data_IF_615039124975
#
_entry.id   IF_615039124975
#
_cell.length_a   1.000
_cell.length_b   1.000
_cell.length_c   1.000
_cell.angle_alpha   90.00
_cell.angle_beta   90.00
_cell.angle_gamma   90.00
#
_symmetry.space_group_name_H-M   'P 1'
#
loop_
_entity.id
_entity.type
_entity.pdbx_description
1 polymer ?
#
# COMPACT_ATOMS: atom_id res chain seq x y z
N UNK A 1 -21.63 42.27 32.22
CA UNK A 1 -20.66 42.02 31.35
C UNK A 1 -21.49 42.39 29.66
N UNK A 2 -20.10 42.72 28.66
CA UNK A 2 -20.67 43.40 27.12
C UNK A 2 -21.25 41.88 27.02
N UNK A 3 -22.31 41.23 26.70
CA UNK A 3 -22.43 39.74 25.66
C UNK A 3 -21.36 39.31 24.17
N UNK A 4 -20.85 40.50 23.68
CA UNK A 4 -19.97 40.51 22.73
C UNK A 4 -19.48 40.40 23.00
N UNK A 5 -18.20 40.83 24.26
CA UNK A 5 -17.02 40.76 24.20
C UNK A 5 -16.71 38.84 24.87
N UNK A 6 -17.47 38.42 25.33
CA UNK A 6 -17.36 37.11 25.79
C UNK A 6 -17.20 35.69 24.28
N UNK A 7 -18.57 36.45 23.32
CA UNK A 7 -18.93 36.11 22.69
C UNK A 7 -17.30 35.87 21.70
N UNK A 8 -16.42 36.97 21.27
CA UNK A 8 -15.81 37.21 20.52
C UNK A 8 -14.36 36.20 21.33
N UNK A 9 -14.07 36.25 22.46
CA UNK A 9 -13.26 35.75 23.59
C UNK A 9 -13.43 34.10 23.21
N UNK A 10 -14.69 33.61 23.03
CA UNK A 10 -15.00 32.86 23.17
C UNK A 10 -14.07 32.07 21.24
N UNK A 11 -14.60 32.63 20.41
CA UNK A 11 -14.37 32.32 18.94
C UNK A 11 -12.70 32.55 19.05
N UNK A 12 -11.85 33.73 19.54
CA UNK A 12 -10.68 33.76 19.56
C UNK A 12 -10.00 32.56 20.16
N UNK A 13 -10.57 31.88 21.00
CA UNK A 13 -9.97 30.07 22.27
C UNK A 13 -9.90 29.38 20.45
N UNK A 14 -11.87 29.34 20.34
CA UNK A 14 -11.92 28.32 19.58
C UNK A 14 -10.72 28.12 18.12
N UNK A 15 -10.09 29.58 17.80
CA UNK A 15 -9.45 29.37 16.75
C UNK A 15 -8.13 29.14 16.92
N UNK A 16 -8.15 29.58 18.18
CA UNK A 16 -6.20 28.69 18.99
C UNK A 16 -6.46 27.68 19.05
N UNK A 17 -7.71 26.66 18.98
CA UNK A 17 -7.57 25.01 19.23
C UNK A 17 -8.26 25.21 20.88
N UNK A 18 -8.73 25.78 21.43
CA UNK A 18 -9.05 25.60 22.46
C UNK A 18 -10.56 25.80 22.14
N UNK A 19 -11.76 24.35 22.64
CA UNK A 19 -12.98 23.88 22.16
C UNK A 19 -13.51 24.17 23.66
N UNK A 20 -13.01 24.66 25.09
CA UNK A 20 -13.52 23.75 26.08
C UNK A 20 -14.76 25.11 26.73
N UNK A 21 -14.29 26.37 26.03
CA UNK A 21 -15.10 27.60 26.94
C UNK A 21 -16.15 27.30 25.67
N UNK A 22 -17.33 27.90 26.22
CA UNK A 22 -19.10 28.19 26.10
C UNK A 22 -19.34 29.82 26.06
N UNK A 23 -20.24 30.03 25.16
CA UNK A 23 -20.72 31.14 25.46
C UNK A 23 -21.73 31.03 26.81
N UNK A 24 -21.92 32.04 27.37
CA UNK A 24 -23.35 31.40 28.69
C UNK A 24 -24.09 32.66 27.81
N UNK A 25 -25.11 31.68 27.16
CA UNK A 25 -26.68 32.11 27.14
C UNK A 25 -27.77 32.47 28.13
N UNK A 26 -27.75 34.18 28.16
CA UNK A 26 -28.55 34.61 29.18
C UNK A 26 -30.21 35.35 28.54
N UNK A 27 -30.15 35.22 27.25
CA UNK A 27 -31.22 36.28 26.60
C UNK A 27 -31.75 35.20 25.56
N UNK A 28 -33.23 35.49 25.34
CA UNK A 28 -33.85 34.65 24.90
C UNK A 28 -34.29 35.68 23.47
N UNK A 29 -33.50 36.48 22.57
CA UNK A 29 -33.34 37.41 21.69
C UNK A 29 -32.26 36.62 20.52
N UNK A 30 -32.00 37.21 19.39
CA UNK A 30 -31.24 37.40 18.43
C UNK A 30 -29.87 37.01 19.00
N UNK A 31 -29.46 37.76 20.26
CA UNK A 31 -28.02 37.62 20.40
C UNK A 31 -28.26 35.90 21.37
N UNK A 32 -28.90 35.54 21.99
CA UNK A 32 -29.20 34.28 22.13
C UNK A 32 -29.08 33.19 21.73
N UNK A 33 -29.79 33.21 20.65
CA UNK A 33 -29.49 32.39 19.19
C UNK A 33 -28.46 32.57 18.68
N UNK A 34 -27.55 33.11 18.65
CA UNK A 34 -26.44 33.10 18.05
C UNK A 34 -25.12 32.97 19.02
N UNK A 35 -25.52 32.90 20.32
CA UNK A 35 -24.37 32.22 21.42
C UNK A 35 -25.19 30.30 21.25
N UNK A 36 -26.31 30.17 21.33
CA UNK A 36 -26.44 28.57 20.93
C UNK A 36 -25.97 28.41 19.53
N UNK A 37 -26.31 28.92 18.72
CA UNK A 37 -25.75 28.43 17.47
C UNK A 37 -23.57 28.54 17.47
N UNK A 38 -23.19 28.86 17.91
CA UNK A 38 -21.97 29.03 18.39
C UNK A 38 -21.47 27.82 19.06
N UNK A 39 -22.25 27.55 20.28
CA UNK A 39 -22.02 26.61 20.96
C UNK A 39 -21.86 25.28 20.57
N UNK A 40 -23.21 25.28 19.61
CA UNK A 40 -23.53 23.84 18.34
C UNK A 40 -22.41 23.97 17.81
N UNK A 41 -21.79 25.16 16.48
CA UNK A 41 -20.44 24.98 15.91
C UNK A 41 -19.86 24.44 16.94
N UNK A 42 -19.08 24.59 17.75
CA UNK A 42 -17.68 24.40 18.67
C UNK A 42 -18.34 23.01 19.15
N UNK A 43 -19.45 22.35 19.46
CA UNK A 43 -19.30 21.31 19.52
C UNK A 43 -19.31 20.57 17.86
N UNK A 44 -20.29 21.01 17.04
CA UNK A 44 -19.38 20.01 15.99
C UNK A 44 -18.13 20.00 15.28
N UNK A 45 -17.60 21.23 15.76
CA UNK A 45 -15.92 21.45 15.84
C UNK A 45 -15.18 19.92 16.46
N UNK A 46 -15.24 20.06 17.62
CA UNK A 46 -14.61 18.92 18.68
C UNK A 46 -14.74 17.48 18.18
N UNK A 47 -16.44 17.50 17.48
CA UNK A 47 -16.63 16.06 16.85
C UNK A 47 -15.88 15.63 15.41
N UNK A 48 -15.58 16.93 14.66
CA UNK A 48 -14.57 16.48 13.44
C UNK A 48 -13.15 16.61 13.91
N UNK A 49 -12.76 17.09 14.99
CA UNK A 49 -11.07 17.23 15.42
C UNK A 49 -11.10 15.42 15.89
N UNK A 50 -12.25 15.24 17.00
CA UNK A 50 -11.72 13.87 17.72
C UNK A 50 -12.14 12.76 16.67
N UNK A 51 -12.90 12.68 15.65
CA UNK A 51 -12.57 11.83 14.55
C UNK A 51 -11.85 11.63 13.46
N UNK A 52 -10.96 13.06 13.32
CA UNK A 52 -9.70 13.19 12.88
C UNK A 52 -8.73 12.86 13.26
N UNK A 53 -8.71 12.82 14.75
CA UNK A 53 -7.57 11.80 15.39
C UNK A 53 -7.45 10.50 15.71
N UNK A 54 -8.84 10.48 15.63
CA UNK A 54 -9.06 8.89 15.74
C UNK A 54 -8.86 8.17 13.84
N UNK A 55 -8.43 8.96 13.26
CA UNK A 55 -8.27 8.63 11.79
C UNK A 55 -6.79 8.95 11.79
N UNK A 56 -6.12 9.44 12.43
CA UNK A 56 -4.56 9.39 12.01
C UNK A 56 -3.66 8.47 12.91
N UNK A 57 -4.60 7.60 13.96
CA UNK A 57 -4.03 6.61 14.93
C UNK A 57 -4.73 5.38 14.46
N UNK A 58 -5.54 4.93 13.51
CA UNK A 58 -5.83 4.08 13.02
C UNK A 58 -4.74 4.12 11.44
N UNK A 59 -4.72 5.46 10.64
CA UNK A 59 -3.38 4.83 10.02
C UNK A 59 -2.06 4.43 10.32
N UNK A 60 -1.74 5.38 11.74
CA UNK A 60 -0.71 4.67 12.03
C UNK A 60 -0.14 3.04 12.30
N UNK A 61 -1.20 2.93 13.40
CA UNK A 61 -1.70 1.21 13.40
C UNK A 61 -1.30 0.50 11.95
N UNK A 62 -2.22 0.75 10.95
CA UNK A 62 -2.09 0.61 9.53
C UNK A 62 -0.74 0.24 9.01
N UNK A 63 0.10 1.38 8.98
CA UNK A 63 1.29 1.54 8.69
C UNK A 63 2.13 0.43 9.07
N UNK A 64 2.01 0.63 10.27
CA UNK A 64 2.48 -0.15 11.62
C UNK A 64 2.48 -1.93 11.09
N UNK A 65 1.37 -2.29 10.16
CA UNK A 65 1.48 -3.82 10.11
C UNK A 65 2.36 -4.11 9.00
N UNK A 66 2.62 -2.92 8.06
CA UNK A 66 3.50 -3.28 6.83
C UNK A 66 4.91 -3.66 7.12
N UNK A 67 6.06 -4.37 6.53
CA UNK A 67 7.36 -5.15 7.18
C UNK A 67 8.04 -3.42 7.32
N UNK A 68 8.74 -2.95 8.73
CA UNK A 68 9.86 -2.28 9.05
C UNK A 68 11.25 -2.58 8.15
N UNK A 69 11.35 -4.00 8.25
CA UNK A 69 12.81 -3.68 7.26
C UNK A 69 12.51 -5.12 6.30
N UNK A 70 13.40 -4.51 5.20
CA UNK A 70 13.53 -6.10 4.31
C UNK A 70 14.42 -6.95 5.17
N UNK A 71 13.90 -8.56 4.96
CA UNK A 71 14.78 -9.34 5.45
C UNK A 71 16.09 -9.61 5.21
N UNK A 72 17.15 -10.16 5.75
CA UNK A 72 18.47 -10.12 5.24
C UNK A 72 18.56 -11.60 4.81
N UNK A 73 18.21 -11.95 3.61
CA UNK A 73 18.28 -13.47 3.22
C UNK A 73 20.04 -13.40 1.84
N UNK A 74 20.79 -14.43 2.28
CA UNK A 74 21.85 -14.68 1.22
C UNK A 74 21.44 -14.72 -0.11
N UNK A 75 22.26 -14.56 -0.94
CA UNK A 75 21.88 -14.16 -2.12
C UNK A 75 21.22 -13.84 -2.79
N UNK A 76 19.89 -12.93 -2.08
CA UNK A 76 19.10 -12.05 -2.31
C UNK A 76 19.37 -10.98 -1.59
N UNK A 77 19.79 -9.40 -2.70
CA UNK A 77 19.65 -8.03 -2.39
C UNK A 77 18.26 -7.38 -2.21
N UNK A 78 17.59 -6.92 -1.20
CA UNK A 78 15.93 -6.58 -1.18
C UNK A 78 16.08 -5.16 -0.64
N UNK A 79 15.27 -4.37 -1.47
CA UNK A 79 14.76 -3.10 -1.34
C UNK A 79 13.54 -2.66 -1.41
N UNK A 80 12.45 -2.17 0.19
CA UNK A 80 11.41 -2.33 -0.63
C UNK A 80 11.11 -0.74 0.19
N UNK A 81 10.13 -0.02 -0.65
CA UNK A 81 9.73 1.45 -0.09
C UNK A 81 7.74 1.47 -0.42
N UNK A 82 6.73 1.85 0.90
CA UNK A 82 5.66 2.36 0.34
C UNK A 82 5.67 3.91 0.99
N UNK A 83 4.93 4.50 -0.47
CA UNK A 83 4.24 5.97 -0.22
C UNK A 83 3.29 6.24 -0.33
N UNK A 84 2.62 6.22 1.09
CA UNK A 84 1.03 6.64 0.83
C UNK A 84 0.88 8.05 0.55
N UNK A 85 -0.31 8.36 -0.41
CA UNK A 85 -0.71 9.36 -1.33
C UNK A 85 -1.85 10.14 -0.34
N UNK A 86 -2.11 9.42 0.51
CA UNK A 86 -3.51 10.10 1.31
C UNK A 86 -3.57 9.48 2.65
N UNK A 87 -4.62 10.01 3.85
CA UNK A 87 -4.83 9.85 5.12
C UNK A 87 -4.87 7.94 5.06
N UNK A 88 -5.27 7.10 4.75
CA UNK A 88 -5.02 5.53 4.32
C UNK A 88 -4.38 5.16 2.99
N UNK A 89 -3.70 3.67 3.24
CA UNK A 89 -3.50 3.36 1.85
C UNK A 89 -4.48 2.01 1.43
N UNK A 90 -4.72 1.67 0.19
CA UNK A 90 -4.83 0.36 -0.28
C UNK A 90 -4.28 -0.78 -0.55
N UNK A 91 -2.79 -0.23 -0.35
CA UNK A 91 -1.46 -0.39 -0.46
C UNK A 91 -1.01 -1.35 0.20
N UNK A 92 -0.78 -2.56 -0.26
CA UNK A 92 -0.17 -3.77 0.80
C UNK A 92 1.54 -4.27 0.01
N UNK A 93 2.35 -5.11 0.95
CA UNK A 93 3.15 -5.49 0.56
C UNK A 93 3.87 -6.24 1.96
N UNK A 94 4.42 -7.79 2.01
CA UNK A 94 4.43 -8.19 3.01
C UNK A 94 5.85 -9.28 2.27
N UNK A 95 6.37 -9.90 2.98
CA UNK A 95 7.78 -10.91 3.27
C UNK A 95 7.33 -12.20 4.37
N UNK A 96 7.06 -13.15 3.31
CA UNK A 96 7.12 -14.62 4.35
C UNK A 96 7.68 -15.37 3.85
N UNK A 97 8.97 -15.75 5.16
CA UNK A 97 9.89 -16.85 5.11
C UNK A 97 9.66 -17.68 6.14
N UNK A 98 10.11 -19.05 5.99
CA UNK A 98 10.21 -19.70 7.00
C UNK A 98 10.98 -19.45 8.13
N UNK A 99 10.74 -20.10 9.57
CA UNK A 99 11.66 -19.95 11.02
C UNK A 99 12.28 -20.67 10.79
N UNK A 100 12.75 -21.80 9.72
CA UNK A 100 13.90 -22.72 9.33
C UNK A 100 15.14 -21.64 9.10
N UNK A 101 16.35 -21.77 9.65
CA UNK A 101 17.61 -20.53 9.70
C UNK A 101 18.07 -21.24 8.39
N UNK A 102 17.89 -22.40 7.78
CA UNK A 102 18.19 -22.67 6.20
C UNK A 102 17.17 -22.41 5.20
N UNK A 103 16.16 -21.47 5.42
CA UNK A 103 14.87 -21.87 4.55
C UNK A 103 15.17 -20.74 3.24
N UNK A 104 15.53 -21.88 2.25
CA UNK A 104 15.94 -21.87 0.88
C UNK A 104 14.38 -20.76 0.17
N UNK A 105 13.18 -20.65 0.69
CA UNK A 105 12.52 -20.17 0.37
C UNK A 105 11.88 -18.62 0.92
N UNK A 106 11.63 -17.86 0.04
CA UNK A 106 11.03 -16.66 0.24
C UNK A 106 9.77 -16.43 -0.44
N UNK A 107 8.90 -15.71 0.35
CA UNK A 107 7.59 -15.17 -0.20
C UNK A 107 7.60 -13.62 -0.31
N UNK A 108 7.14 -12.49 -1.57
CA UNK A 108 6.96 -11.75 -2.12
C UNK A 108 5.56 -11.16 -1.99
N UNK A 109 4.92 -10.72 -1.43
CA UNK A 109 3.23 -10.02 -1.66
C UNK A 109 4.00 -8.78 -1.84
N UNK A 110 2.33 -8.41 -3.01
CA UNK A 110 2.36 -7.16 -3.09
C UNK A 110 0.69 -7.22 -3.53
N UNK A 111 0.16 -6.11 -3.12
CA UNK A 111 -1.13 -5.91 -3.60
C UNK A 111 -1.90 -4.78 -3.06
N UNK A 112 -3.03 -4.45 -3.93
CA UNK A 112 -3.48 -3.19 -4.15
C UNK A 112 -4.99 -3.52 -3.57
N UNK A 113 -5.98 -2.54 -2.82
CA UNK A 113 -7.65 -3.10 -2.56
C UNK A 113 -8.06 -2.01 -3.20
N UNK A 114 -9.10 -2.00 -3.88
CA UNK A 114 -10.08 -1.15 -4.48
C UNK A 114 -10.77 -0.21 -3.74
N UNK A 115 -10.83 1.06 -3.93
CA UNK A 115 -11.16 2.15 -3.30
C UNK A 115 -10.53 2.88 -2.47
N UNK A 116 -10.52 3.78 -1.61
CA UNK A 116 -10.11 4.51 -0.42
C UNK A 116 -10.59 4.70 0.83
N UNK A 117 -9.97 5.26 1.48
CA UNK A 117 -10.01 5.14 3.21
C UNK A 117 -10.15 4.10 3.51
N UNK A 118 -10.76 4.08 5.09
CA UNK A 118 -10.64 3.14 5.92
C UNK A 118 -11.39 1.63 5.75
N UNK A 119 -12.62 1.89 5.02
CA UNK A 119 -12.99 0.68 4.53
C UNK A 119 -11.71 -0.47 3.55
N UNK A 120 -11.36 0.23 2.62
CA UNK A 120 -9.85 -0.13 1.78
C UNK A 120 -9.28 -0.77 2.78
N UNK A 121 -8.68 0.46 3.95
CA UNK A 121 -7.33 0.11 4.83
C UNK A 121 -7.55 -1.47 6.02
N UNK A 122 -8.99 -1.78 6.37
CA UNK A 122 -9.59 -2.50 7.22
C UNK A 122 -9.75 -3.71 6.32
N UNK A 123 -10.04 -4.34 4.90
CA UNK A 123 -10.04 -4.75 4.01
C UNK A 123 -8.26 -5.47 3.50
N UNK A 124 -8.08 -4.50 3.41
CA UNK A 124 -6.33 -4.89 3.49
C UNK A 124 -5.65 -5.62 4.67
N UNK A 125 -6.12 -4.89 5.66
CA UNK A 125 -6.06 -5.50 7.18
C UNK A 125 -6.26 -7.08 7.45
N UNK A 126 -7.39 -7.63 7.06
CA UNK A 126 -8.51 -8.58 6.46
C UNK A 126 -7.31 -9.64 5.69
N UNK A 127 -7.00 -9.00 4.66
CA UNK A 127 -6.33 -9.51 3.75
C UNK A 127 -4.35 -10.41 4.20
N UNK A 128 -4.30 -9.02 4.44
CA UNK A 128 -2.76 -9.51 5.17
C UNK A 128 -2.99 -10.58 6.09
N UNK A 129 -3.92 -10.35 7.48
CA UNK A 129 -4.16 -11.78 8.18
C UNK A 129 -4.35 -12.91 7.99
N UNK A 130 -5.16 -13.36 6.84
CA UNK A 130 -5.73 -14.25 5.91
C UNK A 130 -4.29 -15.13 5.23
N UNK A 131 -3.30 -14.07 4.41
CA UNK A 131 -2.06 -14.14 3.51
C UNK A 131 -1.27 -14.89 5.02
N UNK A 132 -1.05 -14.07 6.24
CA UNK A 132 0.02 -14.64 6.78
C UNK A 132 -0.09 -15.85 7.19
N UNK A 133 -1.42 -16.13 7.63
CA UNK A 133 -2.31 -17.58 8.33
C UNK A 133 -1.97 -18.50 7.38
N UNK A 134 -2.41 -18.37 6.34
CA UNK A 134 -2.48 -19.26 5.35
C UNK A 134 -1.09 -19.78 4.69
N UNK A 135 -0.02 -18.59 4.58
CA UNK A 135 1.37 -18.99 4.16
C UNK A 135 2.61 -19.07 5.05
N UNK A 136 1.87 -19.78 6.43
CA UNK A 136 2.63 -20.24 7.47
C UNK A 136 2.32 -21.92 7.33
N UNK A 137 1.08 -22.11 6.34
CA UNK A 137 0.90 -23.80 6.76
C UNK A 137 1.46 -24.26 5.18
N UNK A 138 1.94 -25.31 5.17
CA UNK A 138 1.66 -26.44 4.52
C UNK A 138 0.98 -25.89 2.67
N UNK A 139 1.30 -26.03 1.60
CA UNK A 139 0.91 -25.89 0.33
C UNK A 139 1.60 -25.04 -0.85
N UNK A 140 0.82 -25.48 -1.80
CA UNK A 140 1.16 -24.57 -3.21
C UNK A 140 1.03 -23.46 -2.55
N UNK A 141 1.61 -22.21 -3.47
CA UNK A 141 1.66 -20.56 -3.37
C UNK A 141 -0.25 -20.07 -3.89
N UNK A 142 -0.66 -21.12 -4.88
CA UNK A 142 -1.86 -20.98 -5.95
C UNK A 142 -3.32 -21.16 -4.95
N UNK A 143 -2.74 -22.74 -4.16
CA UNK A 143 -3.85 -22.66 -3.38
C UNK A 143 -4.01 -21.91 -1.77
N UNK A 144 -2.74 -21.10 -1.43
CA UNK A 144 -2.72 -20.45 -0.57
C UNK A 144 -3.57 -19.12 -1.08
N UNK A 145 -3.52 -18.39 -2.24
CA UNK A 145 -4.44 -17.54 -2.71
C UNK A 145 -6.06 -17.96 -3.20
N UNK A 146 -5.90 -19.06 -3.52
CA UNK A 146 -7.33 -19.76 -3.64
C UNK A 146 -8.14 -19.68 -2.66
N UNK A 147 -7.72 -20.48 -1.31
CA UNK A 147 -8.15 -20.03 0.11
C UNK A 147 -8.37 -18.80 0.39
N UNK A 148 -7.51 -17.60 0.51
CA UNK A 148 -7.70 -16.27 1.47
C UNK A 148 -8.67 -15.43 0.05
N UNK A 149 -8.87 -16.08 -0.95
CA UNK A 149 -9.56 -15.00 -1.81
C UNK A 149 -11.23 -15.94 -1.57
N UNK A 150 -11.92 -16.78 -1.12
CA UNK A 150 -12.48 -17.48 -0.54
C UNK A 150 -12.97 -17.07 0.49
N UNK A 151 -12.08 -16.59 1.89
CA UNK A 151 -12.48 -15.96 2.83
C UNK A 151 -12.45 -14.33 2.50
N UNK A 152 -11.72 -13.92 1.48
CA UNK A 152 -11.93 -12.53 1.29
C UNK A 152 -13.61 -12.52 0.83
N UNK A 153 -14.21 -12.99 -0.13
CA UNK A 153 -15.10 -13.25 -1.07
C UNK A 153 -16.08 -13.38 0.06
N UNK A 154 -16.39 -14.01 1.31
CA UNK A 154 -17.28 -13.88 2.06
C UNK A 154 -17.41 -12.24 3.11
N UNK A 155 -16.22 -11.75 3.01
CA UNK A 155 -15.96 -10.57 3.94
C UNK A 155 -16.38 -9.27 3.68
N UNK A 156 -16.25 -9.62 1.79
CA UNK A 156 -17.09 -8.40 1.26
C UNK A 156 -17.97 -8.49 0.16
N UNK A 157 -18.91 -9.36 0.39
CA UNK A 157 -19.70 -9.96 -0.41
C UNK A 157 -21.35 -8.76 -0.49
N UNK A 158 -21.25 -8.19 0.85
CA UNK A 158 -22.17 -6.88 0.91
C UNK A 158 -21.55 -5.70 0.26
N UNK A 159 -20.18 -5.42 0.19
CA UNK A 159 -19.58 -4.14 0.06
C UNK A 159 -18.88 -4.00 -1.03
N UNK A 160 -18.98 -5.08 -1.77
CA UNK A 160 -18.12 -5.30 -3.16
C UNK A 160 -17.32 -4.95 -3.51
N UNK A 161 -16.03 -4.90 -2.02
CA UNK A 161 -14.99 -5.19 -2.39
C UNK A 161 -13.93 -5.77 -3.17
N UNK A 162 -12.50 -5.62 -3.68
CA UNK A 162 -12.31 -6.78 -3.83
C UNK A 162 -10.10 -6.27 -4.22
N UNK A 163 -9.10 -6.96 -4.14
CA UNK A 163 -8.28 -6.65 -3.58
C UNK A 163 -7.45 -7.45 -4.98
N UNK A 164 -6.54 -6.70 -5.38
CA UNK A 164 -5.47 -6.81 -6.63
C UNK A 164 -4.21 -7.78 -5.54
N UNK A 165 -3.81 -9.10 -6.09
CA UNK A 165 -2.71 -9.52 -5.48
C UNK A 165 -2.04 -10.19 -6.57
N UNK A 166 -0.27 -9.76 -6.44
CA UNK A 166 0.98 -10.71 -6.85
C UNK A 166 1.70 -11.36 -5.52
N UNK A 167 1.78 -12.70 -6.11
CA UNK A 167 2.38 -13.18 -5.05
C UNK A 167 3.97 -14.14 -5.42
N UNK A 168 4.68 -13.80 -5.51
CA UNK A 168 6.20 -14.00 -6.08
C UNK A 168 6.59 -14.85 -4.95
N UNK A 169 7.24 -16.09 -4.58
CA UNK A 169 8.13 -17.37 -4.13
C UNK A 169 9.34 -17.52 -4.83
N UNK A 170 10.31 -17.90 -4.06
CA UNK A 170 11.47 -17.73 -4.37
C UNK A 170 12.11 -18.84 -3.98
N UNK A 171 12.67 -19.76 -4.72
CA UNK A 171 13.31 -21.22 -4.46
C UNK A 171 14.83 -20.56 -4.82
N UNK A 172 15.70 -20.23 -3.74
CA UNK A 172 17.17 -20.26 -3.99
C UNK A 172 17.77 -20.93 -4.10
N UNK A 173 17.10 -22.39 -3.70
CA UNK A 173 18.20 -23.57 -3.71
C UNK A 173 17.94 -24.20 -4.95
N UNK A 174 16.57 -24.48 -5.37
CA UNK A 174 16.58 -24.74 -6.82
C UNK A 174 16.61 -23.86 -8.18
N UNK A 175 16.89 -22.84 -7.51
CA UNK A 175 17.15 -21.57 -8.24
C UNK A 175 16.04 -21.49 -9.26
N UNK A 176 14.48 -21.07 -8.58
CA UNK A 176 13.11 -21.17 -9.36
C UNK A 176 11.93 -20.01 -8.74
N UNK A 177 11.47 -19.36 -9.40
CA UNK A 177 10.78 -18.28 -9.48
C UNK A 177 9.50 -19.21 -9.54
N UNK A 178 8.38 -18.97 -8.73
CA UNK A 178 6.82 -19.30 -8.82
C UNK A 178 5.96 -18.13 -8.30
N UNK A 179 5.22 -18.00 -9.27
CA UNK A 179 4.25 -16.68 -9.15
C UNK A 179 2.88 -17.07 -9.27
N UNK A 180 1.55 -16.15 -8.83
CA UNK A 180 0.46 -16.54 -9.02
C UNK A 180 -0.27 -14.70 -8.62
N UNK A 181 -0.81 -14.58 -10.07
CA UNK A 181 -1.79 -13.91 -10.58
C UNK A 181 -2.81 -13.34 -10.00
N UNK A 182 -3.39 -12.36 -9.09
CA UNK A 182 -5.08 -12.05 -8.89
C UNK A 182 -4.94 -10.43 -9.01
N UNK A 183 -5.24 -10.51 -10.76
CA UNK A 183 -5.82 -8.77 -10.76
C UNK A 183 -4.46 -7.97 -10.73
N UNK A 184 -2.96 -8.40 -9.99
CA UNK A 184 -2.21 -6.85 -10.12
C UNK A 184 -1.39 -7.35 -10.49
N UNK A 185 -0.81 -6.53 -11.01
CA UNK A 185 0.06 -5.67 -12.32
C UNK A 185 1.18 -6.90 -12.16
N UNK A 186 1.56 -7.21 -13.58
CA UNK A 186 2.55 -8.10 -13.53
C UNK A 186 4.15 -7.67 -12.63
N UNK A 187 5.06 -8.62 -12.37
CA UNK A 187 6.08 -8.13 -12.08
C UNK A 187 7.47 -7.84 -13.15
N UNK A 188 7.76 -7.05 -13.18
CA UNK A 188 9.12 -6.80 -14.00
C UNK A 188 10.08 -7.64 -13.82
N UNK A 189 11.05 -8.54 -14.58
CA UNK A 189 11.89 -9.60 -14.67
C UNK A 189 12.70 -8.96 -15.66
N UNK A 190 14.13 -8.87 -15.11
CA UNK A 190 15.09 -8.34 -16.48
C UNK A 190 16.26 -9.53 -16.05
N UNK A 191 16.66 -9.73 -17.32
CA UNK A 191 18.31 -10.42 -17.14
C UNK A 191 19.10 -9.72 -17.86
N UNK A 192 20.01 -9.65 -17.24
CA UNK A 192 21.78 -8.49 -17.40
C UNK A 192 22.41 -9.21 -18.25
N UNK A 193 22.09 -10.28 -18.31
CA UNK A 193 22.90 -11.18 -19.60
C UNK A 193 22.22 -11.06 -20.73
N UNK A 194 21.35 -11.48 -21.14
CA UNK A 194 20.72 -11.30 -21.98
C UNK A 194 19.97 -9.69 -22.46
N UNK A 195 20.59 -9.43 -22.13
CA UNK A 195 19.66 -7.22 -21.84
C UNK A 195 18.03 -7.43 -22.07
N UNK A 196 17.19 -8.73 -22.11
CA UNK A 196 15.77 -8.64 -21.37
C UNK A 196 15.25 -8.28 -20.79
N UNK A 197 13.70 -7.48 -20.85
CA UNK A 197 12.97 -7.47 -20.45
C UNK A 197 11.80 -8.29 -20.38
N UNK A 198 11.15 -8.89 -19.31
CA UNK A 198 9.90 -9.42 -19.40
C UNK A 198 9.05 -9.67 -18.20
N UNK A 199 7.05 -9.16 -18.28
CA UNK A 199 6.67 -9.46 -17.23
C UNK A 199 6.29 -11.03 -17.05
N UNK A 200 6.39 -10.89 -16.02
CA UNK A 200 6.13 -12.37 -15.22
C UNK A 200 4.35 -12.52 -15.30
N UNK A 201 3.75 -13.05 -16.08
CA UNK A 201 2.49 -12.47 -16.71
C UNK A 201 1.77 -13.71 -16.24
N UNK A 202 0.10 -13.99 -16.13
CA UNK A 202 -0.46 -15.14 -15.69
C UNK A 202 -1.91 -14.84 -15.57
N UNK A 203 -3.03 -15.27 -16.07
CA UNK A 203 -3.95 -15.05 -15.81
C UNK A 203 -4.34 -14.77 -14.21
N UNK A 204 -5.42 -14.08 -14.03
CA UNK A 204 -6.17 -14.26 -12.91
C UNK A 204 -6.91 -13.31 -12.34
N UNK A 205 -8.38 -13.04 -11.39
CA UNK A 205 -8.99 -11.96 -10.97
C UNK A 205 -8.73 -11.85 -9.75
N UNK A 206 -8.85 -10.48 -9.50
CA UNK A 206 -9.00 -9.38 -8.89
C UNK A 206 -9.56 -10.86 -7.34
N UNK A 207 -9.16 -10.56 -5.87
CA UNK A 207 -9.15 -11.30 -4.72
C UNK A 207 -10.94 -10.42 -4.71
N UNK A 208 -11.58 -11.98 -4.25
CA UNK A 208 -12.95 -11.12 -3.99
C UNK A 208 -14.02 -10.77 -4.21
N UNK A 209 -13.96 -11.32 -6.14
CA UNK A 209 -14.80 -10.98 -6.79
C UNK A 209 -15.54 -12.50 -6.93
N UNK A 210 -14.90 -13.81 -6.89
CA UNK A 210 -15.52 -15.29 -7.02
C UNK A 210 -14.69 -16.14 -6.44
N UNK A 211 -15.41 -16.57 -5.27
CA UNK A 211 -15.39 -17.40 -4.17
C UNK A 211 -14.45 -18.83 -4.81
N UNK A 212 -15.09 -19.50 -6.44
CA UNK A 212 -14.29 -20.47 -6.58
C UNK A 212 -13.43 -20.36 -7.54
N UNK A 213 -13.04 -19.08 -7.93
CA UNK A 213 -11.53 -18.85 -8.98
C UNK A 213 -10.63 -19.86 -8.83
N UNK A 214 -9.98 -20.75 -9.14
CA UNK A 214 -8.55 -21.36 -9.13
C UNK A 214 -8.10 -20.61 -9.95
N UNK A 215 -7.12 -19.83 -8.70
CA UNK A 215 -5.68 -19.38 -9.30
C UNK A 215 -4.50 -20.46 -9.82
N UNK A 216 -3.85 -20.12 -10.72
CA UNK A 216 -3.06 -20.56 -11.43
C UNK A 216 -1.59 -20.38 -11.13
N UNK A 217 -0.44 -21.37 -10.70
CA UNK A 217 0.81 -20.97 -10.27
C UNK A 217 1.88 -21.04 -11.56
N UNK A 218 2.60 -19.75 -11.82
CA UNK A 218 3.66 -19.77 -12.76
C UNK A 218 4.56 -20.08 -12.35
N UNK A 219 5.70 -20.46 -13.30
CA UNK A 219 7.45 -20.76 -12.97
C UNK A 219 8.44 -20.09 -14.17
N UNK A 220 9.60 -19.70 -13.48
CA UNK A 220 10.16 -19.48 -14.29
C UNK A 220 11.80 -20.25 -13.56
N UNK A 221 12.69 -20.88 -14.18
CA UNK A 221 13.91 -22.10 -13.70
C UNK A 221 15.22 -21.34 -13.98
N UNK A 222 15.97 -21.71 -14.07
CA UNK A 222 17.90 -21.13 -14.33
C UNK A 222 17.89 -19.54 -13.48
N UNK A 223 17.10 -19.52 -12.69
CA UNK A 223 17.73 -18.07 -11.68
C UNK A 223 19.26 -17.66 -11.42
N UNK A 224 19.55 -17.01 -12.06
CA UNK A 224 20.97 -16.21 -11.91
C UNK A 224 21.57 -15.30 -11.45
N UNK A 225 22.82 -14.92 -11.14
CA UNK A 225 23.39 -13.72 -9.93
C UNK A 225 23.24 -12.89 -11.34
N UNK A 226 22.53 -11.59 -10.81
CA UNK A 226 22.24 -10.19 -11.67
C UNK A 226 20.97 -10.25 -11.70
N UNK A 227 20.52 -11.18 -11.76
CA UNK A 227 18.61 -11.56 -12.38
C UNK A 227 17.93 -10.53 -11.48
N UNK A 228 17.06 -9.37 -12.06
CA UNK A 228 15.85 -8.66 -11.32
C UNK A 228 15.02 -8.71 -11.21
N UNK A 229 14.08 -8.91 -10.06
CA UNK A 229 12.66 -9.04 -10.13
C UNK A 229 11.96 -7.47 -9.58
N UNK A 230 11.38 -6.70 -10.36
CA UNK A 230 10.94 -5.75 -9.53
C UNK A 230 8.84 -5.76 -9.40
N UNK A 231 8.42 -5.48 -8.44
CA UNK A 231 7.22 -5.24 -7.90
C UNK A 231 6.79 -4.10 -8.17
N UNK A 232 5.36 -3.28 -8.06
CA UNK A 232 5.31 -2.48 -8.62
C UNK A 232 3.51 -2.22 -8.12
N UNK A 233 3.14 -1.23 -7.60
CA UNK A 233 1.85 -1.21 -7.72
C UNK A 233 1.54 0.32 -8.76
N UNK A 234 0.39 0.26 -9.21
CA UNK A 234 -0.14 1.33 -10.42
C UNK A 234 -0.04 2.83 -9.87
N UNK A 235 0.19 3.37 -8.79
CA UNK A 235 0.44 4.48 -8.27
C UNK A 235 1.86 4.65 -8.93
N UNK A 236 3.04 4.26 -9.20
CA UNK A 236 4.00 4.47 -9.56
C UNK A 236 3.65 4.39 -11.47
N UNK A 237 3.02 3.80 -12.36
CA UNK A 237 3.14 3.67 -13.44
C UNK A 237 2.17 4.76 -13.88
N UNK A 238 1.38 4.80 -13.42
CA UNK A 238 -0.04 6.20 -13.46
C UNK A 238 0.16 7.54 -13.10
N UNK A 239 1.31 7.66 -12.37
CA UNK A 239 1.38 8.57 -11.42
C UNK A 239 1.94 9.58 -13.06
N UNK A 240 1.02 11.50 -12.63
CA UNK A 240 1.33 12.05 -13.26
C UNK A 240 2.05 13.32 -13.22
N UNK A 241 2.95 14.22 -14.37
CA UNK A 241 3.29 14.88 -14.39
C UNK A 241 2.47 16.39 -14.80
N UNK A 242 2.61 17.57 -14.38
CA UNK A 242 1.56 18.68 -14.80
C UNK A 242 1.54 18.69 -16.11
N UNK A 243 1.25 17.73 -16.99
CA UNK A 243 1.25 18.12 -18.79
C UNK A 243 -0.15 16.53 -18.50
N UNK A 244 -0.34 16.06 -17.36
CA UNK A 244 -1.33 14.97 -17.31
C UNK A 244 -0.51 13.74 -18.01
N UNK A 245 0.76 13.57 -18.34
CA UNK A 245 1.08 12.48 -19.06
C UNK A 245 1.61 11.70 -17.68
N UNK A 246 1.82 10.02 -17.86
CA UNK A 246 1.65 9.27 -17.02
C UNK A 246 3.17 9.08 -17.39
N UNK A 247 3.75 8.37 -15.86
CA UNK A 247 5.24 7.72 -15.58
C UNK A 247 5.79 6.43 -16.47
N UNK A 248 4.43 5.89 -16.57
CA UNK A 248 4.64 4.89 -17.19
C UNK A 248 5.87 3.72 -17.08
N UNK A 249 5.38 2.02 -17.66
CA UNK A 249 6.45 1.50 -17.33
C UNK A 249 7.92 0.98 -18.15
N UNK A 250 7.35 1.98 -19.34
CA UNK A 250 9.14 2.09 -20.33
C UNK A 250 10.12 3.13 -19.48
N UNK A 251 9.52 3.85 -18.88
CA UNK A 251 10.75 5.00 -17.89
C UNK A 251 11.42 3.89 -17.28
N UNK A 252 10.53 3.03 -15.95
CA UNK A 252 11.40 1.88 -15.44
C UNK A 252 11.97 1.24 -15.95
N UNK A 253 11.78 0.58 -16.92
CA UNK A 253 12.62 -0.25 -17.93
C UNK A 253 13.69 -0.08 -18.01
N UNK A 254 13.84 1.74 -18.84
CA UNK A 254 15.07 2.23 -18.40
C UNK A 254 16.13 2.46 -17.71
N UNK A 255 15.41 2.76 -16.49
CA UNK A 255 16.16 2.83 -15.45
C UNK A 255 16.41 1.93 -14.68
N UNK A 256 15.82 0.33 -15.37
CA UNK A 256 16.07 -1.13 -14.25
C UNK A 256 17.91 -1.26 -15.46
N UNK A 257 17.44 -1.15 -17.11
CA UNK A 257 18.62 -1.11 -17.71
C UNK A 257 20.32 -0.11 -16.75
N UNK A 258 19.95 0.87 -16.80
CA UNK A 258 20.48 1.68 -16.19
C UNK A 258 21.31 1.60 -15.50
N UNK A 259 20.48 1.17 -14.49
CA UNK A 259 21.07 0.92 -12.88
C UNK A 259 20.99 -0.61 -12.35
N UNK A 260 21.48 -1.59 -13.15
CA UNK A 260 21.20 -2.81 -13.39
C UNK A 260 22.45 -3.36 -12.01
N UNK A 261 23.52 -2.22 -12.50
CA UNK A 261 24.84 -3.10 -11.38
C UNK A 261 24.75 -2.25 -10.03
N UNK A 262 24.16 -1.51 -9.93
CA UNK A 262 23.65 -0.79 -8.26
C UNK A 262 23.18 -1.94 -7.46
N UNK A 263 23.04 -1.77 -5.97
CA UNK A 263 22.67 -2.36 -5.52
C UNK A 263 20.97 -2.31 -5.48
N UNK A 264 20.01 -3.27 -4.89
CA UNK A 264 18.50 -3.18 -4.78
C UNK A 264 18.17 -1.62 -4.56
N UNK A 265 18.66 -1.49 -3.08
CA UNK A 265 18.82 0.09 -2.91
C UNK A 265 18.57 1.31 -4.02
N UNK A 266 19.70 1.42 -4.94
CA UNK A 266 20.31 2.34 -5.19
C UNK A 266 19.31 2.19 -6.42
N UNK A 267 19.04 1.03 -6.76
CA UNK A 267 18.14 0.80 -7.83
C UNK A 267 16.47 1.67 -7.59
N UNK A 268 15.94 1.24 -6.17
CA UNK A 268 14.92 1.73 -5.80
C UNK A 268 15.13 2.85 -5.48
N UNK A 269 15.87 3.59 -5.18
CA UNK A 269 16.43 4.98 -5.26
C UNK A 269 16.41 5.86 -6.08
N UNK A 270 16.63 4.99 -7.38
CA UNK A 270 16.86 6.00 -8.62
C UNK A 270 15.63 5.95 -9.35
N UNK A 271 14.55 4.77 -9.46
CA UNK A 271 13.15 4.85 -9.75
C UNK A 271 12.24 6.05 -8.71
N UNK A 272 12.82 6.46 -7.40
CA UNK A 272 11.55 7.25 -6.96
C UNK A 272 12.59 8.84 -7.14
N UNK A 273 13.67 8.79 -7.27
CA UNK A 273 14.05 9.99 -7.54
C UNK A 273 13.60 10.64 -9.03
N UNK A 274 13.70 9.28 -10.17
CA UNK A 274 12.76 9.62 -11.24
C UNK A 274 11.23 10.23 -11.04
N UNK A 275 10.85 9.61 -10.11
CA UNK A 275 9.37 9.68 -10.03
C UNK A 275 9.31 11.06 -9.62
N UNK A 276 10.05 11.30 -8.31
CA UNK A 276 9.83 12.84 -7.97
C UNK A 276 9.96 13.96 -9.21
N UNK A 277 10.97 13.84 -9.41
CA UNK A 277 11.65 14.59 -10.92
C UNK A 277 10.49 15.08 -11.99
N UNK A 278 9.80 13.86 -12.35
CA UNK A 278 9.23 13.36 -13.63
C UNK A 278 7.79 14.17 -13.00
N UNK A 279 7.24 13.95 -11.76
CA UNK A 279 5.75 15.13 -10.92
C UNK A 279 6.15 16.58 -10.99
N UNK A 280 7.25 16.76 -10.54
CA UNK A 280 7.31 18.21 -10.76
C UNK A 280 6.65 19.04 -9.58
N UNK A 281 6.41 18.36 -8.54
CA UNK A 281 5.28 19.01 -7.37
C UNK A 281 3.82 18.91 -7.66
N UNK A 282 3.82 18.25 -8.43
CA UNK A 282 2.23 17.54 -8.79
C UNK A 282 2.40 16.18 -7.50
N UNK A 283 1.01 16.61 -6.59
CA UNK A 283 0.78 15.75 -5.46
C UNK A 283 0.39 13.93 -5.97
N UNK A 284 0.66 13.06 -4.92
CA UNK A 284 0.59 11.86 -5.38
C UNK A 284 -0.96 11.90 -5.49
N UNK A 285 -1.28 11.31 -6.60
CA UNK A 285 -2.99 10.77 -6.75
C UNK A 285 -3.35 8.99 -5.94
N UNK A 286 -2.18 8.20 -6.25
CA UNK A 286 -2.39 7.16 -5.27
C UNK A 286 -1.19 6.70 -4.86
N UNK A 287 -1.13 5.72 -3.62
CA UNK A 287 -0.22 5.05 -3.40
C UNK A 287 1.27 4.44 -3.98
N UNK A 288 2.33 4.76 -4.10
CA UNK A 288 3.77 4.09 -4.27
C UNK A 288 4.75 2.74 -3.83
N UNK A 289 3.81 1.59 -3.98
CA UNK A 289 4.88 0.59 -3.30
C UNK A 289 5.73 -0.27 -4.58
N UNK A 290 6.66 0.02 -3.99
CA UNK A 290 7.67 -0.80 -4.91
C UNK A 290 8.98 -1.94 -4.08
N UNK A 291 8.75 -3.29 -4.58
CA UNK A 291 9.78 -4.18 -4.49
C UNK A 291 10.97 -4.39 -5.19
N UNK A 292 12.25 -4.20 -4.72
CA UNK A 292 13.10 -4.61 -6.19
C UNK A 292 13.87 -5.59 -5.14
N UNK A 293 14.23 -6.65 -5.88
CA UNK A 293 14.74 -8.16 -5.58
C UNK A 293 16.11 -8.11 -6.86
N UNK A 294 17.39 -8.72 -6.41
CA UNK A 294 18.21 -8.89 -6.66
C UNK A 294 19.09 -10.24 -6.50
N UNK A 295 19.10 -11.16 -7.66
CA UNK A 295 19.64 -12.54 -7.55
C UNK A 295 20.99 -12.18 -6.86
N UNK A 296 21.82 -12.53 -5.79
CA UNK A 296 23.10 -12.68 -5.64
C UNK A 296 23.95 -13.59 -5.56
N UNK A 297 24.91 -13.83 -5.84
CA UNK A 297 25.97 -15.26 -5.57
C UNK A 297 25.63 -15.99 -4.33
#
# INVERSE_FOLDING_TARGET
>A
MQPIKEMMRVVDNVRDGDFHQKVHVLSNDELGDLGDGMNEMTEGLIERDQMRQSLYLAKEVQQALLPRAVPNIKGLDIASTSVYCDETGGDYYDFFISDKPDASRISVVIGDVSGHGISSALLMTTARAFLRQRSAQPGKISAVVSDVNRLLCHDVADSGGFMTLFYLDIDRQNRKLHWVRAGHDPAVFYDPRAATIEELRGSGMAMGIDADHAYEQYSKEDLAPGQIVLLGTDGIWEAQNPRGHMFGKDTIYRIIRQYSDTDAKGLLTACLYALDKFRDGVKPEDDVTLVVIKITP
#
